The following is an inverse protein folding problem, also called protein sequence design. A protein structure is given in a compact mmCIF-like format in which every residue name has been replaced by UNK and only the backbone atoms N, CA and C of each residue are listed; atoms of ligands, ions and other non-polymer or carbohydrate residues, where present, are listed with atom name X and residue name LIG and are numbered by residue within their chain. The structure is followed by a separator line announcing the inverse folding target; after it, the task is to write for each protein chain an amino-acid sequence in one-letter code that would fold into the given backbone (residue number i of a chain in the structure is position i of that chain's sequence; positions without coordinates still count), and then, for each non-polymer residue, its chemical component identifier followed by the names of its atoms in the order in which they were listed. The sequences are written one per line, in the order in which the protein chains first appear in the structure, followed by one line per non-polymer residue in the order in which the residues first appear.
data_IF_513874719933
#
_entry.id   IF_513874719933
#
_cell.length_a   1.000
_cell.length_b   1.000
_cell.length_c   1.000
_cell.angle_alpha   90.00
_cell.angle_beta   90.00
_cell.angle_gamma   90.00
#
_symmetry.space_group_name_H-M   'P 1'
#
loop_
_entity.id
_entity.type
_entity.pdbx_description
1 polymer ?
#
# COMPACT_ATOMS: atom_id res chain seq x y z
N UNK A 1 21.78 33.10 0.48
CA UNK A 1 23.03 33.36 0.95
C UNK A 1 23.58 34.43 2.29
N UNK A 2 22.51 35.08 2.71
CA UNK A 2 22.48 35.75 4.10
C UNK A 2 22.43 35.19 5.49
N UNK A 3 21.83 34.29 5.33
CA UNK A 3 21.86 33.08 6.31
C UNK A 3 23.02 31.97 6.95
N UNK A 4 23.24 31.90 5.78
CA UNK A 4 24.61 30.26 6.15
C UNK A 4 25.99 31.79 6.78
N UNK A 5 25.79 32.72 6.18
CA UNK A 5 26.84 33.50 6.65
C UNK A 5 26.20 33.92 7.84
N UNK A 6 24.87 34.54 8.23
CA UNK A 6 25.19 34.47 9.69
C UNK A 6 25.21 33.57 10.90
N UNK A 7 24.89 32.42 10.25
CA UNK A 7 25.59 31.21 11.22
C UNK A 7 26.73 30.65 11.43
N UNK A 8 27.36 31.17 10.20
CA UNK A 8 28.77 30.92 10.44
C UNK A 8 29.94 32.26 11.17
N UNK A 9 28.96 33.40 11.05
CA UNK A 9 29.45 34.25 11.96
C UNK A 9 29.23 33.65 13.26
N UNK A 10 28.42 33.53 13.39
CA UNK A 10 27.32 33.01 14.94
C UNK A 10 28.40 31.89 15.64
N UNK A 11 28.99 30.55 14.42
CA UNK A 11 29.73 29.75 15.38
C UNK A 11 30.77 30.53 15.32
N UNK A 12 31.34 31.23 14.83
CA UNK A 12 33.05 31.71 15.06
C UNK A 12 32.83 32.28 16.18
N UNK A 13 32.22 33.69 16.48
CA UNK A 13 31.92 34.54 17.48
C UNK A 13 31.95 33.65 18.63
N UNK A 14 31.38 32.52 19.01
CA UNK A 14 30.88 31.46 20.03
C UNK A 14 32.65 31.41 20.02
N UNK A 15 33.45 31.49 19.73
CA UNK A 15 34.39 30.60 19.56
C UNK A 15 35.31 31.34 21.11
N UNK A 16 35.75 32.71 20.94
CA UNK A 16 36.20 33.94 22.03
C UNK A 16 35.42 34.02 23.30
N UNK A 17 35.77 33.73 24.41
CA UNK A 17 35.03 33.94 25.94
C UNK A 17 34.28 35.10 25.78
N UNK A 18 34.89 36.26 25.24
CA UNK A 18 34.51 37.62 25.19
C UNK A 18 33.09 38.20 24.45
N UNK A 19 32.97 37.36 23.22
CA UNK A 19 32.07 37.36 22.07
C UNK A 19 30.78 36.49 22.27
N UNK A 20 31.28 35.26 23.06
CA UNK A 20 30.48 34.23 23.26
C UNK A 20 28.76 34.55 23.76
N UNK A 21 28.89 35.47 24.88
CA UNK A 21 27.20 35.98 25.40
C UNK A 21 26.59 36.52 24.51
N UNK A 22 27.24 37.30 23.41
CA UNK A 22 26.57 38.02 22.46
C UNK A 22 26.30 37.02 21.13
N UNK A 23 27.12 36.37 20.65
CA UNK A 23 26.80 34.86 19.82
C UNK A 23 25.46 34.85 20.41
N UNK A 24 25.34 33.77 21.48
CA UNK A 24 24.82 33.03 22.36
C UNK A 24 23.56 33.93 22.33
N UNK A 25 23.57 34.76 22.13
CA UNK A 25 22.27 35.57 22.40
C UNK A 25 21.48 35.49 20.36
N UNK A 26 22.67 35.68 19.73
CA UNK A 26 21.97 35.26 18.04
C UNK A 26 22.10 34.68 17.97
N UNK A 27 22.64 33.72 18.12
CA UNK A 27 22.18 32.30 17.95
C UNK A 27 20.75 31.79 18.43
N UNK A 28 20.28 32.37 20.14
CA UNK A 28 18.90 31.87 20.09
C UNK A 28 18.04 32.72 19.69
N UNK A 29 18.15 34.17 19.04
CA UNK A 29 17.01 34.69 18.44
C UNK A 29 16.89 34.35 16.95
N UNK A 30 17.72 33.51 16.37
CA UNK A 30 17.97 32.90 15.04
C UNK A 30 17.12 31.33 15.41
N UNK A 31 17.49 30.47 16.57
CA UNK A 31 16.54 29.36 16.59
C UNK A 31 15.14 29.73 16.90
N UNK A 32 15.00 30.77 17.81
CA UNK A 32 13.49 31.01 18.41
C UNK A 32 12.99 31.15 16.96
N UNK A 33 13.10 32.50 16.02
CA UNK A 33 12.56 32.64 14.98
C UNK A 33 12.41 31.83 13.75
N UNK A 34 13.54 30.29 13.85
CA UNK A 34 13.54 29.28 13.29
C UNK A 34 12.35 28.53 13.67
N UNK A 35 12.23 28.03 15.00
CA UNK A 35 11.15 27.40 15.56
C UNK A 35 10.06 28.11 15.68
N UNK A 36 9.75 28.82 15.38
CA UNK A 36 8.51 29.98 15.47
C UNK A 36 8.29 29.83 13.63
N UNK A 37 8.93 29.92 12.93
CA UNK A 37 9.05 29.75 11.21
C UNK A 37 8.28 28.12 11.12
N UNK A 38 8.81 27.03 11.57
CA UNK A 38 8.35 25.65 11.54
C UNK A 38 6.95 25.58 12.49
N UNK A 39 7.37 25.55 13.59
CA UNK A 39 5.49 25.97 14.26
C UNK A 39 4.70 26.21 13.69
N UNK A 40 4.53 27.28 13.11
CA UNK A 40 3.77 27.91 12.31
C UNK A 40 3.32 26.98 10.78
N UNK A 41 4.43 26.53 9.88
CA UNK A 41 4.24 25.62 9.35
C UNK A 41 3.56 24.44 9.65
N UNK A 42 4.27 23.64 10.92
CA UNK A 42 3.48 22.21 11.23
C UNK A 42 2.19 22.35 11.59
N UNK A 43 1.66 23.88 12.55
CA UNK A 43 0.72 23.70 12.76
C UNK A 43 -0.22 24.04 11.67
N UNK A 44 0.01 24.74 10.20
CA UNK A 44 -0.99 24.62 9.49
C UNK A 44 -0.52 23.32 8.20
N UNK A 45 -0.19 22.27 8.61
CA UNK A 45 -0.30 21.14 7.59
C UNK A 45 0.54 21.22 6.46
N UNK A 46 1.82 22.35 6.91
CA UNK A 46 2.93 22.11 6.10
C UNK A 46 4.09 22.08 6.24
N UNK A 47 4.76 20.92 5.68
CA UNK A 47 6.05 20.05 5.93
C UNK A 47 6.94 20.95 5.12
N UNK A 48 7.38 22.04 5.19
CA UNK A 48 8.52 21.92 3.77
C UNK A 48 9.68 21.53 3.87
N UNK A 49 9.88 21.96 2.69
CA UNK A 49 11.69 20.69 2.39
C UNK A 49 12.21 21.40 3.03
N UNK A 50 13.34 21.26 4.00
CA UNK A 50 14.09 22.08 4.50
C UNK A 50 15.43 21.84 3.87
N UNK A 51 16.30 22.36 2.61
CA UNK A 51 17.15 22.64 1.76
C UNK A 51 18.33 23.24 3.04
N UNK A 52 18.51 23.18 4.37
CA UNK A 52 19.48 23.24 5.08
C UNK A 52 20.98 23.21 4.93
N UNK A 53 20.91 22.38 3.97
CA UNK A 53 22.52 21.73 3.15
C UNK A 53 22.66 21.96 2.08
N UNK A 54 21.50 22.03 1.52
CA UNK A 54 21.77 21.99 -0.04
C UNK A 54 20.98 20.63 -0.75
N UNK A 55 20.70 20.58 -1.89
CA UNK A 55 20.67 19.81 -2.57
C UNK A 55 21.08 18.25 -2.43
N UNK A 56 21.63 17.59 -1.29
CA UNK A 56 22.18 16.92 -0.81
C UNK A 56 21.31 15.94 0.09
N UNK A 57 20.21 15.95 0.78
CA UNK A 57 19.53 14.98 1.58
C UNK A 57 18.34 16.32 2.11
N UNK A 58 17.36 16.13 1.78
CA UNK A 58 15.84 17.37 2.50
C UNK A 58 15.01 16.30 3.06
N UNK A 59 14.79 16.35 4.25
CA UNK A 59 13.77 15.47 5.20
C UNK A 59 12.82 16.45 5.53
N UNK A 60 11.89 16.37 5.68
CA UNK A 60 10.05 16.70 5.54
C UNK A 60 10.70 17.82 6.96
N UNK A 61 10.45 18.88 7.40
CA UNK A 61 10.35 19.64 8.83
C UNK A 61 9.19 19.42 9.62
N UNK A 62 9.83 18.35 11.00
CA UNK A 62 8.68 17.80 11.35
C UNK A 62 8.99 18.03 13.28
N UNK A 63 8.01 17.61 13.28
CA UNK A 63 8.17 18.05 15.45
C UNK A 63 9.91 17.44 16.00
N UNK A 64 9.78 16.52 15.19
CA UNK A 64 11.38 16.41 15.92
C UNK A 64 12.28 17.16 15.31
N UNK A 65 12.62 17.57 14.56
CA UNK A 65 13.14 19.42 14.14
C UNK A 65 12.80 20.29 15.23
N UNK A 66 11.08 20.92 15.34
CA UNK A 66 11.39 21.72 16.38
C UNK A 66 11.54 21.65 17.73
N UNK A 67 11.58 20.34 18.28
CA UNK A 67 12.34 19.63 19.56
C UNK A 67 13.33 20.08 19.60
N UNK A 68 14.27 19.35 18.59
CA UNK A 68 15.83 19.86 18.53
C UNK A 68 16.18 20.81 18.40
N UNK A 69 15.20 22.66 18.38
CA UNK A 69 15.71 23.35 17.75
C UNK A 69 15.46 24.58 19.03
N UNK A 70 14.54 24.12 19.81
CA UNK A 70 13.82 24.08 21.12
C UNK A 70 14.65 23.72 22.18
N UNK A 71 15.30 22.49 22.33
CA UNK A 71 16.33 22.53 23.05
C UNK A 71 17.71 23.00 22.78
N UNK A 72 18.00 23.17 21.34
CA UNK A 72 19.71 24.24 21.46
C UNK A 72 19.08 25.65 21.56
N UNK A 73 17.51 25.94 21.77
CA UNK A 73 17.70 27.75 22.12
C UNK A 73 17.78 27.54 23.42
N UNK A 74 17.02 26.83 24.40
CA UNK A 74 16.80 26.46 25.95
C UNK A 74 18.89 26.72 26.14
N UNK A 75 19.81 25.90 25.46
CA UNK A 75 20.72 25.97 25.82
C UNK A 75 21.63 27.32 25.79
N UNK A 76 21.55 28.30 24.14
CA UNK A 76 21.83 29.34 24.06
C UNK A 76 21.12 30.05 24.90
N UNK A 77 20.22 30.20 25.58
CA UNK A 77 19.42 30.79 26.51
C UNK A 77 20.03 31.01 28.15
N UNK A 78 20.05 29.48 28.40
CA UNK A 78 20.91 29.50 29.71
C UNK A 78 22.12 29.73 29.62
N UNK A 79 22.93 29.93 28.50
CA UNK A 79 24.70 30.53 28.31
C UNK A 79 24.46 31.99 28.23
N UNK A 80 23.77 32.52 27.63
CA UNK A 80 23.35 33.98 27.34
C UNK A 80 23.10 34.19 29.06
N UNK A 81 22.12 33.46 29.69
CA UNK A 81 21.68 34.15 31.55
C UNK A 81 22.52 34.07 32.21
N UNK A 82 23.23 32.62 31.92
CA UNK A 82 24.45 32.75 32.96
C UNK A 82 26.00 33.28 32.74
N UNK A 83 26.22 34.26 31.00
CA UNK A 83 27.09 34.82 30.72
C UNK A 83 26.83 36.32 31.10
N UNK A 84 25.62 36.80 31.17
CA UNK A 84 25.43 38.07 31.89
C UNK A 84 24.99 38.13 33.10
N UNK A 85 24.55 37.09 33.99
CA UNK A 85 23.95 37.73 35.44
C UNK A 85 25.12 37.52 36.06
N UNK A 86 26.53 36.79 35.93
CA UNK A 86 27.77 36.55 36.59
C UNK A 86 28.80 36.79 35.59
N UNK A 87 30.51 37.72 35.90
CA UNK A 87 31.51 37.63 35.40
C UNK A 87 31.80 36.01 35.59
N UNK A 88 31.10 35.22 35.50
CA UNK A 88 31.33 34.07 34.82
C UNK A 88 31.99 33.68 33.49
N UNK A 89 33.24 33.21 33.65
CA UNK A 89 33.94 33.18 32.17
C UNK A 89 33.52 31.70 31.73
N UNK A 90 33.36 31.59 30.26
CA UNK A 90 32.49 30.60 29.65
C UNK A 90 32.80 29.11 29.51
N UNK A 91 33.77 28.76 30.80
CA UNK A 91 34.39 27.21 31.02
C UNK A 91 33.10 26.48 31.79
N UNK A 92 32.74 25.53 31.44
CA UNK A 92 31.59 24.99 32.20
C UNK A 92 32.23 24.04 33.37
N UNK A 93 33.82 23.88 33.47
CA UNK A 93 34.97 23.48 34.47
C UNK A 93 34.91 24.52 35.43
N UNK A 94 34.85 26.22 34.79
CA UNK A 94 35.19 27.28 35.92
C UNK A 94 33.52 27.61 36.81
N UNK A 95 32.66 26.87 36.26
CA UNK A 95 31.42 27.19 36.70
C UNK A 95 31.01 26.02 38.16
N UNK A 96 31.21 25.31 37.55
CA UNK A 96 31.26 23.52 38.28
C UNK A 96 32.40 23.85 39.80
N UNK A 97 33.24 24.06 39.05
CA UNK A 97 34.63 24.78 40.60
C UNK A 97 34.50 25.79 41.15
N UNK A 98 33.22 26.47 41.32
CA UNK A 98 32.12 27.59 41.96
C UNK A 98 31.12 27.38 42.85
N UNK A 99 30.63 25.80 42.54
CA UNK A 99 29.75 25.52 43.34
C UNK A 99 30.32 24.76 44.70
N UNK A 100 29.73 24.98 45.65
CA UNK A 100 29.67 24.05 46.70
C UNK A 100 29.33 22.72 47.09
N UNK A 101 29.97 21.79 47.77
CA UNK A 101 29.81 21.10 48.38
C UNK A 101 28.54 20.08 47.49
N UNK A 102 27.43 20.44 48.37
CA UNK A 102 26.46 20.29 48.10
C UNK A 102 25.61 20.51 46.68
N UNK A 103 26.30 21.85 46.18
CA UNK A 103 25.75 22.43 44.71
C UNK A 103 26.41 21.22 43.49
N UNK A 104 27.76 20.72 43.87
CA UNK A 104 28.28 19.59 43.35
C UNK A 104 27.66 18.32 42.98
N UNK A 105 27.03 17.98 44.36
CA UNK A 105 26.07 16.80 44.54
C UNK A 105 24.82 16.86 43.76
N UNK A 106 24.12 18.07 43.78
CA UNK A 106 23.11 18.58 43.38
C UNK A 106 23.23 18.21 41.77
N UNK A 107 24.07 19.15 40.71
CA UNK A 107 24.41 18.81 39.56
C UNK A 107 24.35 17.49 39.04
N UNK A 108 25.50 16.74 39.61
CA UNK A 108 25.66 15.34 39.74
C UNK A 108 24.43 14.29 39.80
N UNK A 109 23.81 14.63 40.31
CA UNK A 109 22.49 13.85 41.26
C UNK A 109 21.74 14.08 39.42
N UNK A 110 21.20 15.37 39.16
CA UNK A 110 20.69 15.63 38.06
C UNK A 110 20.91 14.98 37.04
N UNK A 111 22.26 15.11 36.38
CA UNK A 111 22.96 14.59 35.27
C UNK A 111 22.97 13.22 35.16
N UNK A 112 22.95 12.54 36.53
CA UNK A 112 22.58 11.28 36.56
C UNK A 112 21.12 10.69 35.91
N UNK A 113 19.87 11.87 36.90
CA UNK A 113 19.06 11.51 36.65
C UNK A 113 18.11 11.33 35.52
N UNK A 114 18.73 12.72 34.88
CA UNK A 114 18.89 12.87 33.13
C UNK A 114 19.53 11.57 32.12
N UNK A 115 20.49 10.59 32.49
CA UNK A 115 20.88 9.52 32.04
C UNK A 115 20.26 9.28 32.03
N UNK A 116 19.33 8.27 33.21
CA UNK A 116 18.93 7.53 33.41
C UNK A 116 17.57 7.95 32.80
N UNK A 117 16.61 8.85 32.56
CA UNK A 117 15.28 9.19 31.82
C UNK A 117 15.87 8.92 30.70
N UNK A 118 16.63 9.02 29.48
CA UNK A 118 17.09 9.03 28.69
C UNK A 118 17.27 7.49 28.29
N UNK A 119 17.92 6.59 29.10
CA UNK A 119 18.04 5.27 29.15
C UNK A 119 16.68 4.66 29.12
N UNK A 120 15.75 4.89 29.79
CA UNK A 120 14.16 4.91 30.25
C UNK A 120 13.15 4.82 28.94
N UNK A 121 13.82 6.14 28.63
CA UNK A 121 13.14 6.50 27.09
C UNK A 121 13.15 5.52 25.85
N UNK A 122 14.53 5.03 25.73
CA UNK A 122 15.03 4.23 24.74
C UNK A 122 14.75 3.46 24.86
N UNK A 123 14.80 2.45 26.37
CA UNK A 123 14.15 1.42 26.56
C UNK A 123 12.49 1.31 26.02
N UNK A 124 11.96 2.21 26.14
CA UNK A 124 10.59 2.33 26.09
C UNK A 124 10.41 2.57 24.49
N UNK A 125 10.89 3.13 23.81
CA UNK A 125 10.86 3.18 22.59
C UNK A 125 11.56 1.82 22.01
N UNK A 126 12.60 1.22 22.67
CA UNK A 126 12.77 -0.06 22.16
C UNK A 126 11.68 -1.61 22.00
N UNK A 127 10.62 -1.14 23.48
CA UNK A 127 10.35 -2.04 23.82
C UNK A 127 8.72 -2.22 22.81
N UNK A 128 8.25 -0.82 22.51
CA UNK A 128 7.77 0.10 21.53
C UNK A 128 7.08 -0.53 20.04
N UNK A 129 8.98 -0.55 19.63
CA UNK A 129 9.46 -1.08 18.00
C UNK A 129 9.55 -2.91 18.66
N UNK A 130 9.41 -3.06 19.40
CA UNK A 130 9.52 -4.50 19.59
C UNK A 130 8.00 -5.11 20.00
N UNK A 131 7.22 -4.52 20.55
CA UNK A 131 5.83 -4.93 20.40
C UNK A 131 4.76 -4.55 18.85
N UNK A 132 5.39 -4.03 18.03
CA UNK A 132 5.47 -4.24 16.71
C UNK A 132 5.53 -5.59 16.09
N UNK A 133 6.76 -5.95 16.43
CA UNK A 133 6.91 -6.98 16.24
C UNK A 133 6.17 -8.65 16.48
N UNK A 134 5.73 -8.51 17.81
CA UNK A 134 4.91 -8.63 18.54
C UNK A 134 3.46 -8.92 17.74
N UNK A 135 2.96 -8.43 17.43
CA UNK A 135 2.18 -7.95 17.07
C UNK A 135 1.74 -8.64 15.51
N UNK A 136 3.00 -8.32 14.32
CA UNK A 136 3.05 -9.21 13.47
C UNK A 136 2.98 -10.56 13.33
N UNK A 137 3.80 -11.21 14.53
CA UNK A 137 4.07 -12.53 14.79
C UNK A 137 2.68 -12.70 15.26
N UNK A 138 1.61 -12.40 15.88
CA UNK A 138 0.48 -12.55 16.41
C UNK A 138 -0.33 -12.50 15.28
N UNK A 139 -0.29 -11.90 14.44
CA UNK A 139 -0.93 -11.97 13.26
C UNK A 139 -0.74 -13.31 12.18
N UNK A 140 0.65 -13.50 12.26
CA UNK A 140 1.12 -14.49 11.86
C UNK A 140 0.06 -15.75 12.34
N UNK A 141 0.63 -15.80 14.01
CA UNK A 141 0.17 -16.78 14.26
C UNK A 141 -1.19 -16.65 14.35
N UNK A 142 -2.20 -16.04 14.48
CA UNK A 142 -3.74 -16.01 14.20
C UNK A 142 -4.05 -16.64 12.75
N UNK A 143 -2.92 -16.12 11.74
CA UNK A 143 -3.28 -16.24 10.67
C UNK A 143 -3.02 -18.15 10.44
N UNK A 144 -2.04 -18.92 11.39
CA UNK A 144 -1.83 -19.84 11.49
C UNK A 144 -3.12 -21.00 12.35
N UNK A 145 -3.42 -19.68 13.42
CA UNK A 145 -4.52 -20.71 13.98
C UNK A 145 -5.96 -21.12 13.23
N UNK A 146 -5.89 -19.63 12.25
CA UNK A 146 -7.45 -19.47 11.40
C UNK A 146 -6.77 -20.76 10.42
N UNK A 147 -5.94 -21.18 9.89
CA UNK A 147 -5.67 -22.15 9.07
C UNK A 147 -5.81 -23.46 9.52
N UNK A 148 -5.45 -23.67 11.22
CA UNK A 148 -5.43 -24.73 11.54
C UNK A 148 -6.96 -25.27 12.38
N UNK A 149 -7.80 -24.60 12.02
CA UNK A 149 -9.41 -25.04 12.23
C UNK A 149 -10.00 -25.05 13.71
N UNK A 150 -8.99 -24.67 14.91
CA UNK A 150 -8.93 -24.53 16.24
C UNK A 150 -10.22 -23.46 16.62
N UNK A 151 -10.56 -22.55 16.09
CA UNK A 151 -11.72 -21.54 16.65
C UNK A 151 -12.39 -21.08 15.50
N UNK A 152 -13.29 -21.77 15.55
CA UNK A 152 -14.63 -20.89 14.37
C UNK A 152 -14.83 -19.23 15.38
N UNK A 153 -14.29 -18.31 14.88
CA UNK A 153 -14.25 -16.98 14.36
C UNK A 153 -15.18 -16.69 13.19
N UNK A 154 -15.84 -17.61 12.60
CA UNK A 154 -16.30 -17.48 10.89
C UNK A 154 -17.56 -16.57 11.00
N UNK A 155 -17.95 -16.30 11.62
CA UNK A 155 -18.93 -15.08 11.76
C UNK A 155 -18.71 -13.54 11.83
N UNK A 156 -17.57 -13.58 11.12
CA UNK A 156 -16.57 -12.14 10.55
C UNK A 156 -17.61 -11.71 9.19
N UNK A 157 -18.22 -11.13 8.76
CA UNK A 157 -19.18 -11.02 7.60
C UNK A 157 -17.52 -10.53 6.65
N UNK A 158 -17.87 -10.64 5.44
CA UNK A 158 -16.44 -10.10 4.05
C UNK A 158 -16.55 -9.15 4.08
N UNK A 159 -15.92 -8.19 4.12
CA UNK A 159 -16.24 -6.77 4.17
C UNK A 159 -16.47 -6.10 2.77
N UNK A 160 -17.53 -5.52 2.67
CA UNK A 160 -18.55 -4.72 1.71
C UNK A 160 -19.47 -5.57 0.85
N UNK A 161 -19.99 -5.11 -0.46
CA UNK A 161 -20.64 -5.67 -0.89
C UNK A 161 -20.71 -6.87 -1.57
N UNK A 162 -21.74 -7.99 -1.48
CA UNK A 162 -21.52 -9.17 -2.01
C UNK A 162 -21.24 -8.71 -3.54
N UNK A 163 -19.89 -9.69 -4.25
CA UNK A 163 -19.49 -9.66 -5.62
C UNK A 163 -20.76 -10.00 -6.47
N UNK A 164 -21.28 -9.71 -7.76
CA UNK A 164 -22.39 -10.31 -8.48
C UNK A 164 -23.54 -9.20 -8.15
N UNK A 165 -23.66 -8.86 -6.84
CA UNK A 165 -24.96 -8.25 -6.43
C UNK A 165 -24.59 -6.86 -7.02
N UNK A 166 -26.45 -6.60 -7.29
CA UNK A 166 -26.48 -4.70 -7.62
C UNK A 166 -25.92 -3.59 -6.89
N UNK A 167 -25.12 -3.07 -7.51
CA UNK A 167 -24.59 -1.99 -7.06
C UNK A 167 -25.73 -0.98 -6.77
N UNK A 168 -25.75 -0.30 -5.74
CA UNK A 168 -26.90 0.60 -5.12
C UNK A 168 -26.80 1.79 -5.56
N UNK A 169 -27.92 2.34 -5.99
CA UNK A 169 -27.81 3.60 -7.16
C UNK A 169 -27.77 4.80 -5.74
N UNK A 170 -27.08 5.95 -6.17
CA UNK A 170 -27.00 7.11 -5.18
C UNK A 170 -27.06 8.47 -6.30
N UNK A 171 -26.93 9.47 -5.67
CA UNK A 171 -26.78 10.76 -5.90
C UNK A 171 -26.40 11.38 -4.85
N UNK A 172 -25.37 12.43 -5.64
CA UNK A 172 -23.59 13.19 -4.32
C UNK A 172 -23.23 14.12 -4.82
N UNK A 173 -23.28 15.04 -5.13
CA UNK A 173 -22.76 16.32 -5.53
C UNK A 173 -20.81 16.21 -5.58
N UNK A 174 -20.45 16.44 -6.33
CA UNK A 174 -18.79 16.83 -6.79
C UNK A 174 -18.72 17.60 -5.84
N UNK A 175 -17.17 18.12 -5.49
CA UNK A 175 -16.61 18.57 -4.50
C UNK A 175 -16.97 20.30 -5.02
N UNK A 176 -16.83 20.37 -6.80
CA UNK A 176 -17.45 21.74 -7.40
C UNK A 176 -18.90 21.94 -7.52
N UNK A 177 -19.91 21.19 -6.95
CA UNK A 177 -21.23 21.26 -6.87
C UNK A 177 -21.96 20.22 -7.73
N UNK A 178 -21.34 19.96 -9.13
CA UNK A 178 -22.14 19.19 -9.94
C UNK A 178 -22.58 17.95 -9.17
N UNK A 179 -23.89 17.73 -9.67
CA UNK A 179 -24.82 16.64 -9.22
C UNK A 179 -24.40 15.16 -10.04
N UNK A 180 -23.40 13.94 -9.17
CA UNK A 180 -23.27 13.09 -9.97
C UNK A 180 -23.87 11.70 -9.30
N UNK A 181 -24.07 10.56 -10.61
CA UNK A 181 -24.74 9.56 -9.89
C UNK A 181 -24.36 8.42 -10.75
N UNK A 182 -24.85 7.04 -9.89
CA UNK A 182 -24.20 5.91 -10.37
C UNK A 182 -24.33 5.66 -11.88
N UNK A 183 -25.86 5.72 -12.05
CA UNK A 183 -26.10 5.86 -13.30
C UNK A 183 -25.64 6.68 -13.99
N UNK A 184 -25.02 7.73 -14.15
CA UNK A 184 -24.53 9.01 -14.92
C UNK A 184 -22.87 8.20 -15.22
N UNK A 185 -22.51 7.51 -14.24
CA UNK A 185 -21.04 7.39 -14.77
C UNK A 185 -21.08 5.87 -15.34
N UNK A 186 -21.46 5.28 -14.79
CA UNK A 186 -22.38 4.25 -16.33
C UNK A 186 -21.98 4.77 -17.37
N UNK A 187 -22.91 5.78 -17.93
CA UNK A 187 -23.34 6.07 -19.07
C UNK A 187 -22.44 5.95 -19.98
N UNK A 188 -20.90 6.26 -19.37
CA UNK A 188 -19.66 6.39 -19.88
C UNK A 188 -19.32 5.07 -20.49
N UNK A 189 -20.07 3.69 -20.61
CA UNK A 189 -19.63 2.47 -20.80
C UNK A 189 -18.20 2.07 -20.01
N UNK A 190 -18.06 2.36 -19.11
CA UNK A 190 -16.68 2.07 -18.62
C UNK A 190 -16.70 1.53 -17.33
N UNK A 191 -16.19 0.30 -16.35
CA UNK A 191 -15.99 0.14 -15.90
C UNK A 191 -15.91 1.28 -14.48
N UNK A 192 -16.40 1.12 -13.22
CA UNK A 192 -16.23 2.18 -12.23
C UNK A 192 -15.55 1.83 -10.99
N UNK A 193 -14.52 2.19 -10.71
CA UNK A 193 -13.56 2.50 -9.58
C UNK A 193 -14.49 3.49 -8.50
N UNK A 194 -15.00 2.80 -7.46
CA UNK A 194 -15.81 3.71 -6.37
C UNK A 194 -14.34 3.90 -4.99
N UNK A 195 -13.79 4.39 -4.58
CA UNK A 195 -12.95 4.68 -3.92
C UNK A 195 -12.93 5.80 -2.79
N UNK A 196 -13.32 5.39 -1.69
CA UNK A 196 -13.81 5.75 -0.44
C UNK A 196 -12.25 6.21 0.38
N UNK A 197 -12.30 8.00 0.55
CA UNK A 197 -11.15 8.66 1.18
C UNK A 197 -11.77 9.48 2.07
N UNK A 198 -10.92 10.08 3.45
CA UNK A 198 -10.80 10.41 4.01
C UNK A 198 -9.51 12.41 3.77
N UNK A 199 -10.25 13.21 4.17
CA UNK A 199 -9.10 14.71 4.19
C UNK A 199 -8.09 14.20 5.35
N UNK A 200 -8.48 14.13 6.58
CA UNK A 200 -7.59 13.27 7.59
C UNK A 200 -6.85 12.29 7.38
N UNK A 201 -7.00 11.08 6.54
CA UNK A 201 -6.37 9.99 6.44
C UNK A 201 -4.99 10.03 6.13
N UNK A 202 -3.84 9.88 6.84
CA UNK A 202 -2.36 9.67 6.24
C UNK A 202 -2.07 8.60 5.11
N UNK A 203 -2.99 7.04 4.99
CA UNK A 203 -2.70 6.53 3.88
C UNK A 203 -3.42 6.68 2.96
N UNK A 204 -4.11 7.46 2.68
CA UNK A 204 -5.13 7.95 1.57
C UNK A 204 -4.69 8.62 0.73
N UNK A 205 -3.39 10.15 2.01
CA UNK A 205 -3.11 11.13 1.48
C UNK A 205 -2.09 10.44 0.42
N UNK A 206 -1.13 9.53 0.63
CA UNK A 206 -0.14 8.60 -0.14
C UNK A 206 -0.51 8.39 -1.45
N UNK A 207 -2.13 7.83 -1.74
CA UNK A 207 -2.84 7.23 -2.85
C UNK A 207 -3.03 8.24 -3.86
N UNK A 208 -3.03 9.63 -2.98
CA UNK A 208 -3.75 10.65 -3.71
C UNK A 208 -3.09 10.84 -5.57
N UNK A 209 -1.44 10.96 -5.55
CA UNK A 209 -0.85 11.20 -6.60
C UNK A 209 -1.07 10.14 -7.82
N UNK A 210 -1.37 8.68 -7.46
CA UNK A 210 -1.87 7.61 -8.08
C UNK A 210 -3.64 7.91 -9.03
N UNK A 211 -4.51 8.14 -7.99
CA UNK A 211 -5.78 8.42 -7.96
C UNK A 211 -5.46 10.04 -9.28
N UNK A 212 -4.85 10.63 -8.82
CA UNK A 212 -4.72 11.54 -10.11
C UNK A 212 -4.39 11.22 -11.42
N UNK A 213 -3.53 10.31 -11.32
CA UNK A 213 -3.34 9.64 -12.21
C UNK A 213 -3.94 8.53 -13.07
N UNK A 214 -4.65 7.98 -12.50
CA UNK A 214 -5.57 7.13 -12.88
C UNK A 214 -6.69 7.88 -13.82
N UNK A 215 -7.38 9.06 -13.05
CA UNK A 215 -8.19 9.67 -13.68
C UNK A 215 -7.72 10.33 -15.03
N UNK A 216 -7.07 10.73 -14.92
CA UNK A 216 -6.44 11.80 -16.21
C UNK A 216 -5.87 10.12 -17.26
N UNK A 217 -4.81 9.48 -16.73
CA UNK A 217 -4.30 8.36 -17.82
C UNK A 217 -5.20 6.76 -18.85
N UNK A 218 -6.02 6.70 -17.57
CA UNK A 218 -7.22 5.67 -18.08
C UNK A 218 -8.30 6.23 -17.85
N UNK A 219 -8.63 7.19 -18.40
CA UNK A 219 -10.00 7.64 -18.50
C UNK A 219 -10.90 7.01 -19.52
N UNK A 220 -9.88 6.74 -20.36
CA UNK A 220 -10.73 6.15 -21.59
C UNK A 220 -11.14 4.50 -21.53
N UNK A 221 -10.62 3.53 -20.45
CA UNK A 221 -10.96 2.05 -20.33
C UNK A 221 -11.69 2.47 -18.73
N UNK A 222 -11.45 3.63 -17.48
CA UNK A 222 -12.04 3.21 -16.32
C UNK A 222 -12.52 4.75 -15.87
N UNK A 223 -13.56 4.48 -15.37
CA UNK A 223 -13.98 5.66 -14.64
C UNK A 223 -13.82 5.60 -12.82
N UNK A 224 -12.47 6.13 -12.39
CA UNK A 224 -12.08 6.72 -11.30
C UNK A 224 -12.77 7.67 -10.25
N UNK A 225 -14.47 7.65 -9.30
CA UNK A 225 -14.74 8.48 -8.71
C UNK A 225 -14.13 7.98 -7.51
N UNK A 226 -13.41 9.46 -7.11
CA UNK A 226 -13.09 9.27 -5.05
C UNK A 226 -14.41 9.83 -4.70
N UNK A 227 -14.47 8.90 -3.40
CA UNK A 227 -15.56 9.70 -2.42
C UNK A 227 -14.88 9.64 -1.49
N UNK A 228 -15.04 11.26 -1.03
CA UNK A 228 -14.39 12.04 0.19
C UNK A 228 -15.53 12.26 1.06
N UNK A 229 -15.39 10.97 2.29
CA UNK A 229 -15.44 11.38 3.94
C UNK A 229 -15.09 12.50 4.54
N UNK A 230 -16.10 13.42 5.25
CA UNK A 230 -15.93 14.84 5.60
C UNK A 230 -15.87 16.05 5.17
N UNK A 231 -16.05 17.04 5.89
CA UNK A 231 -16.06 18.52 5.12
C UNK A 231 -15.89 18.87 3.29
N UNK A 232 -16.92 19.26 2.75
CA UNK A 232 -16.25 19.52 1.46
C UNK A 232 -15.30 20.48 1.45
N UNK A 233 -14.85 21.32 2.25
CA UNK A 233 -14.05 22.29 2.01
C UNK A 233 -12.62 21.92 1.93
N UNK A 234 -12.55 20.98 2.84
CA UNK A 234 -11.31 20.30 3.29
C UNK A 234 -10.51 19.06 1.88
N UNK A 235 -12.10 18.38 1.55
CA UNK A 235 -12.43 17.81 0.28
C UNK A 235 -11.56 18.45 -0.88
N UNK A 236 -12.12 19.33 -1.32
CA UNK A 236 -11.94 20.51 -2.18
C UNK A 236 -10.67 20.90 -2.57
N UNK A 237 -9.79 21.48 -1.17
CA UNK A 237 -8.29 21.63 -0.94
C UNK A 237 -7.83 20.59 -1.27
N UNK A 238 -7.54 19.52 -0.81
CA UNK A 238 -7.41 17.92 -1.53
C UNK A 238 -7.31 18.18 -2.71
N UNK A 239 -8.80 18.28 -3.35
CA UNK A 239 -8.71 17.98 -4.91
C UNK A 239 -7.91 18.64 -5.63
N UNK A 240 -7.85 20.63 -5.30
CA UNK A 240 -7.04 21.09 -6.05
C UNK A 240 -5.58 21.02 -5.79
N UNK A 241 -5.21 20.48 -4.25
CA UNK A 241 -3.30 20.09 -4.07
C UNK A 241 -3.36 18.34 -4.82
N UNK A 242 -3.87 17.88 -5.21
CA UNK A 242 -3.33 16.84 -6.22
C UNK A 242 -4.04 16.84 -7.54
N UNK A 243 -4.57 17.90 -8.24
CA UNK A 243 -5.16 17.78 -9.47
C UNK A 243 -6.21 16.70 -9.42
N UNK A 244 -7.34 16.40 -8.86
CA UNK A 244 -7.79 15.37 -8.75
C UNK A 244 -9.01 16.17 -9.66
N UNK A 245 -9.99 15.37 -10.53
CA UNK A 245 -10.89 15.53 -11.45
C UNK A 245 -12.39 15.08 -10.79
N UNK A 246 -12.28 14.11 -10.83
CA UNK A 246 -13.45 13.35 -10.07
C UNK A 246 -13.94 13.05 -8.73
N UNK A 247 -14.37 14.13 -8.04
CA UNK A 247 -14.56 13.89 -6.37
C UNK A 247 -15.84 14.37 -6.30
N UNK A 248 -16.22 13.33 -5.77
CA UNK A 248 -17.57 13.29 -4.56
C UNK A 248 -17.70 13.26 -3.30
N UNK A 249 -18.51 14.61 -2.78
CA UNK A 249 -18.67 15.05 -1.82
C UNK A 249 -19.22 14.27 -0.93
N UNK A 250 -18.91 13.10 0.02
CA UNK A 250 -19.79 12.39 0.70
C UNK A 250 -19.72 12.90 2.44
N UNK A 251 -20.10 14.21 2.78
CA UNK A 251 -19.52 14.69 4.50
C UNK A 251 -20.34 13.63 5.48
N UNK A 252 -21.09 13.11 5.19
CA UNK A 252 -21.72 12.36 6.22
C UNK A 252 -21.25 10.71 5.80
N UNK A 253 -20.30 10.46 5.64
CA UNK A 253 -20.23 9.18 4.84
C UNK A 253 -21.50 8.17 4.60
N UNK A 254 -22.24 8.46 4.26
CA UNK A 254 -23.32 7.61 3.75
C UNK A 254 -23.30 7.10 2.39
N UNK A 255 -22.90 7.03 1.30
CA UNK A 255 -22.21 6.04 0.55
C UNK A 255 -21.11 5.11 0.99
N UNK A 256 -20.42 5.70 1.43
CA UNK A 256 -19.79 4.40 2.15
C UNK A 256 -19.93 3.52 3.04
N UNK A 257 -21.28 4.40 3.74
CA UNK A 257 -22.11 3.20 4.54
C UNK A 257 -23.01 2.08 3.88
N UNK A 258 -23.32 2.75 2.43
CA UNK A 258 -24.08 2.22 1.69
C UNK A 258 -23.40 1.31 0.83
N UNK A 259 -21.88 1.24 0.69
CA UNK A 259 -20.91 0.14 0.03
C UNK A 259 -20.68 -0.32 1.04
N UNK A 260 -21.35 -0.67 2.26
CA UNK A 260 -20.04 -1.62 3.46
C UNK A 260 -18.91 -1.19 3.69
N UNK A 261 -18.49 0.16 4.13
CA UNK A 261 -17.06 0.47 4.18
C UNK A 261 -16.59 0.26 5.37
N UNK A 262 -15.73 -0.79 5.27
CA UNK A 262 -14.64 -1.19 7.12
C UNK A 262 -13.47 -0.31 7.14
N UNK A 263 -12.88 0.70 5.99
CA UNK A 263 -11.94 1.24 6.64
C UNK A 263 -11.45 2.32 5.46
N UNK A 264 -10.90 3.62 5.09
CA UNK A 264 -10.20 4.13 4.32
C UNK A 264 -9.01 4.29 4.16
N UNK A 265 -8.05 4.17 2.96
CA UNK A 265 -8.71 4.32 2.13
C UNK A 265 -9.45 2.88 1.37
N UNK A 266 -10.22 2.42 0.94
CA UNK A 266 -10.70 1.82 0.68
C UNK A 266 -11.50 1.65 -1.03
N UNK A 267 -11.65 1.10 -1.90
CA UNK A 267 -12.31 0.63 -3.05
C UNK A 267 -12.98 -0.02 -3.35
N UNK A 268 -14.21 -0.38 -4.47
CA UNK A 268 -14.77 -1.36 -5.37
C UNK A 268 -15.13 -1.11 -6.42
N UNK A 269 -14.99 -2.22 -7.62
CA UNK A 269 -14.89 -2.32 -8.70
C UNK A 269 -16.73 -2.45 -9.41
N UNK A 270 -17.12 -1.76 -9.84
CA UNK A 270 -18.33 -1.85 -10.17
C UNK A 270 -18.20 -1.77 -11.51
N UNK A 271 -18.91 -3.37 -12.52
CA UNK A 271 -18.58 -3.34 -13.66
C UNK A 271 -19.95 -2.44 -14.33
N UNK A 272 -19.44 -2.89 -15.93
CA UNK A 272 -20.63 -2.21 -17.17
C UNK A 272 -21.91 -2.43 -16.94
N UNK A 273 -22.54 -3.41 -16.40
CA UNK A 273 -23.85 -4.07 -15.97
C UNK A 273 -24.40 -3.31 -14.64
N UNK A 274 -23.85 -2.47 -13.97
CA UNK A 274 -23.69 -2.03 -12.79
C UNK A 274 -24.16 -2.79 -11.51
N UNK A 275 -23.12 -4.11 -11.60
CA UNK A 275 -23.03 -4.85 -10.27
C UNK A 275 -22.02 -4.88 -9.69
N UNK A 276 -21.14 -5.01 -8.46
CA UNK A 276 -20.39 -5.30 -7.86
C UNK A 276 -19.52 -6.02 -8.38
N UNK A 277 -18.47 -6.38 -8.96
CA UNK A 277 -17.18 -6.97 -9.84
C UNK A 277 -16.16 -7.38 -8.60
N UNK A 278 -15.50 -6.82 -7.52
CA UNK A 278 -14.52 -7.19 -6.10
C UNK A 278 -15.50 -6.91 -5.18
N UNK A 279 -14.31 -8.07 -4.40
CA UNK A 279 -14.40 -7.43 -2.77
C UNK A 279 -13.98 -6.00 -2.19
N UNK A 280 -14.25 -5.77 -0.98
CA UNK A 280 -14.01 -4.09 -0.74
C UNK A 280 -12.45 -4.42 -0.85
N UNK A 281 -11.54 -3.83 -1.76
CA UNK A 281 -10.11 -3.25 -1.26
C UNK A 281 -9.78 -2.80 -0.44
N UNK A 282 -9.40 -3.14 1.25
CA UNK A 282 -9.09 -2.16 1.95
C UNK A 282 -7.33 -2.29 1.79
N UNK A 283 -7.30 -0.50 1.93
CA UNK A 283 -5.56 -0.13 2.03
C UNK A 283 -5.15 -0.05 0.48
N UNK A 284 -3.65 0.75 0.40
CA UNK A 284 -3.17 1.45 -0.58
C UNK A 284 -2.88 0.20 -1.66
N UNK A 285 -2.66 -1.06 -1.37
CA UNK A 285 -1.70 -2.17 -2.09
C UNK A 285 -3.27 -2.91 -2.91
N UNK A 286 -3.97 -3.16 -1.94
CA UNK A 286 -5.36 -3.36 -2.70
C UNK A 286 -5.93 -2.79 -3.61
N UNK A 287 -6.14 -1.36 -3.61
CA UNK A 287 -6.53 -0.69 -4.83
C UNK A 287 -6.05 -0.76 -5.35
N UNK A 288 -4.67 -0.70 -5.77
CA UNK A 288 -3.59 -0.83 -6.87
C UNK A 288 -3.40 -1.62 -7.27
N UNK A 289 -4.35 -3.05 -6.89
CA UNK A 289 -4.17 -4.19 -7.80
C UNK A 289 -5.88 -4.29 -7.98
N UNK A 290 -6.47 -3.36 -7.42
CA UNK A 290 -8.21 -3.63 -8.13
C UNK A 290 -8.12 -2.45 -9.24
N UNK A 291 -7.56 -1.43 -9.07
CA UNK A 291 -7.35 -0.62 -10.53
C UNK A 291 -6.83 -1.28 -11.67
N UNK A 292 -5.55 -2.09 -11.73
CA UNK A 292 -4.70 -2.50 -12.84
C UNK A 292 -5.43 -3.96 -13.06
N UNK A 293 -6.38 -4.55 -12.24
CA UNK A 293 -7.60 -5.64 -13.03
C UNK A 293 -8.29 -5.50 -13.38
N UNK A 294 -8.77 -3.72 -13.35
CA UNK A 294 -10.16 -2.92 -13.59
C UNK A 294 -9.69 -2.45 -15.35
N UNK A 295 -8.74 -1.67 -15.27
CA UNK A 295 -7.71 -1.66 -16.54
C UNK A 295 -7.34 -2.84 -17.61
N UNK A 296 -7.81 -4.04 -17.18
CA UNK A 296 -6.92 -4.57 -17.38
C UNK A 296 -5.46 -5.26 -18.02
N UNK A 297 -4.52 -4.10 -17.63
CA UNK A 297 -3.36 -4.16 -17.23
C UNK A 297 -2.41 -5.25 -17.06
N UNK A 298 -2.70 -6.19 -16.05
CA UNK A 298 -2.04 -7.36 -15.81
C UNK A 298 -1.87 -8.45 -16.99
N UNK A 299 -2.83 -8.07 -18.48
CA UNK A 299 -3.28 -8.86 -19.70
C UNK A 299 -2.53 -7.85 -20.79
N UNK A 300 -2.17 -6.73 -20.42
CA UNK A 300 -0.93 -6.13 -21.75
C UNK A 300 0.56 -6.17 -21.26
N UNK A 301 0.85 -6.25 -19.62
CA UNK A 301 2.18 -6.92 -19.18
C UNK A 301 2.65 -8.44 -19.93
N UNK A 302 1.90 -9.16 -19.31
CA UNK A 302 1.91 -10.15 -19.16
C UNK A 302 0.48 -11.44 -19.74
N UNK A 303 1.05 -12.54 -20.29
CA UNK A 303 -0.48 -13.01 -20.60
C UNK A 303 0.18 -12.91 -22.04
N UNK A 304 -0.61 -13.81 -23.18
CA UNK A 304 -0.22 -13.90 -25.11
C UNK A 304 -2.11 -13.48 -25.49
N UNK A 305 -1.88 -11.86 -26.39
CA UNK A 305 -3.45 -11.53 -26.18
C UNK A 305 -4.53 -12.50 -26.74
N UNK A 306 -5.81 -12.22 -26.53
CA UNK A 306 -6.86 -13.23 -26.86
C UNK A 306 -7.06 -13.38 -28.39
N UNK A 307 -7.38 -14.26 -29.09
CA UNK A 307 -7.11 -15.11 -30.36
C UNK A 307 -5.86 -15.39 -31.04
N UNK A 308 -4.51 -15.05 -29.86
CA UNK A 308 -3.52 -15.19 -30.45
C UNK A 308 -3.51 -16.65 -30.56
N UNK A 309 -2.41 -17.41 -31.15
CA UNK A 309 -2.55 -19.49 -30.88
C UNK A 309 -1.55 -19.31 -30.23
N UNK A 310 -1.87 -20.61 -28.94
CA UNK A 310 -0.91 -20.96 -28.10
C UNK A 310 0.29 -21.19 -28.63
N UNK A 311 1.67 -21.02 -28.05
CA UNK A 311 2.88 -21.30 -28.20
C UNK A 311 3.19 -23.39 -28.55
N UNK A 312 3.66 -23.10 -29.14
CA UNK A 312 4.07 -24.71 -29.31
C UNK A 312 5.50 -25.09 -28.10
N UNK A 313 5.13 -25.55 -26.92
CA UNK A 313 6.08 -26.01 -25.86
C UNK A 313 5.81 -27.28 -25.85
N UNK A 314 7.11 -27.97 -25.67
CA UNK A 314 6.56 -29.14 -25.71
C UNK A 314 7.21 -29.86 -24.02
N UNK A 315 6.46 -30.44 -23.07
CA UNK A 315 6.77 -30.75 -22.15
C UNK A 315 6.57 -31.89 -21.52
N UNK A 316 7.06 -32.54 -20.03
CA UNK A 316 6.82 -33.76 -20.48
C UNK A 316 5.91 -34.25 -19.20
N UNK A 317 4.47 -35.22 -19.39
CA UNK A 317 4.10 -35.61 -18.14
C UNK A 317 4.47 -36.58 -17.21
N UNK A 318 3.68 -36.93 -16.22
CA UNK A 318 4.13 -37.70 -14.96
C UNK A 318 4.78 -38.71 -15.20
N UNK A 319 4.55 -39.41 -16.42
CA UNK A 319 5.15 -40.78 -16.82
C UNK A 319 6.16 -40.69 -17.93
N UNK A 320 6.80 -39.36 -17.95
CA UNK A 320 8.26 -38.85 -18.96
C UNK A 320 7.45 -38.87 -20.64
N UNK A 321 5.93 -38.94 -20.73
CA UNK A 321 6.03 -38.83 -21.98
C UNK A 321 5.93 -37.18 -22.61
N UNK A 322 6.31 -37.26 -23.70
CA UNK A 322 6.44 -35.57 -24.74
C UNK A 322 5.11 -35.49 -24.40
N UNK A 323 4.42 -34.25 -24.39
CA UNK A 323 3.28 -33.51 -24.46
C UNK A 323 3.33 -32.14 -25.36
N UNK A 324 2.69 -31.67 -25.88
CA UNK A 324 2.79 -30.30 -26.17
C UNK A 324 1.27 -29.06 -25.57
N UNK A 325 1.48 -27.87 -25.72
CA UNK A 325 0.57 -27.39 -25.25
C UNK A 325 -0.59 -27.22 -26.59
N UNK A 326 -0.17 -27.30 -28.01
CA UNK A 326 -0.92 -27.91 -29.29
C UNK A 326 -1.23 -28.58 -29.25
N UNK A 327 -1.53 -30.01 -28.04
CA UNK A 327 -1.81 -31.42 -28.49
C UNK A 327 -3.36 -31.66 -28.03
N UNK A 328 -3.79 -29.98 -26.96
CA UNK A 328 -4.91 -30.33 -26.27
C UNK A 328 -6.17 -29.44 -27.27
N UNK A 329 -5.69 -29.46 -28.95
CA UNK A 329 -7.10 -29.06 -30.02
C UNK A 329 -8.20 -29.54 -30.07
N UNK A 330 -9.18 -29.06 -30.02
CA UNK A 330 -10.06 -29.80 -30.35
C UNK A 330 -11.38 -30.29 -29.43
N UNK A 331 -10.76 -29.53 -27.73
CA UNK A 331 -11.70 -29.05 -27.07
C UNK A 331 -11.25 -28.03 -26.27
N UNK A 332 -11.92 -27.09 -25.54
CA UNK A 332 -11.36 -25.76 -24.35
C UNK A 332 -10.95 -26.19 -23.77
N UNK A 333 -9.69 -25.52 -23.67
CA UNK A 333 -8.77 -26.63 -22.48
C UNK A 333 -8.26 -25.30 -21.45
N UNK A 334 -8.24 -25.44 -20.28
CA UNK A 334 -7.79 -24.73 -19.27
C UNK A 334 -6.48 -25.35 -19.18
N UNK A 335 -5.19 -24.75 -19.38
CA UNK A 335 -4.13 -24.70 -18.29
C UNK A 335 -3.51 -23.86 -17.47
N UNK A 336 -4.00 -24.83 -16.34
CA UNK A 336 -3.18 -24.29 -14.77
C UNK A 336 -2.04 -24.16 -14.50
N UNK A 337 -1.60 -23.47 -14.21
CA UNK A 337 -0.13 -23.40 -13.60
C UNK A 337 0.11 -23.46 -12.39
N UNK A 338 0.91 -24.41 -11.73
CA UNK A 338 0.58 -24.92 -10.45
C UNK A 338 2.22 -25.37 -9.69
N UNK A 339 2.38 -24.86 -8.36
CA UNK A 339 3.29 -25.05 -7.70
C UNK A 339 2.97 -26.08 -6.33
N UNK A 340 3.44 -26.79 -5.64
CA UNK A 340 3.65 -27.60 -4.43
C UNK A 340 4.50 -26.44 -3.32
N UNK A 341 4.95 -25.93 -3.80
CA UNK A 341 5.24 -24.79 -2.78
C UNK A 341 4.56 -23.79 -2.68
N UNK A 342 3.53 -23.30 -3.55
CA UNK A 342 3.09 -21.76 -3.68
C UNK A 342 1.80 -22.24 -2.51
N UNK A 343 1.98 -21.18 -1.81
CA UNK A 343 0.55 -20.99 -1.02
C UNK A 343 -0.52 -20.49 -0.90
N UNK A 344 -0.92 -20.22 -1.88
CA UNK A 344 -2.16 -19.57 -2.90
C UNK A 344 -2.57 -21.06 -3.86
N UNK A 345 -2.12 -22.03 -4.09
CA UNK A 345 -2.09 -23.32 -5.00
C UNK A 345 -2.27 -24.12 -3.22
N UNK A 346 -1.84 -24.65 -3.05
CA UNK A 346 -2.13 -25.19 -1.41
C UNK A 346 -3.89 -25.16 -1.13
N UNK A 347 -3.93 -23.45 -0.97
CA UNK A 347 -4.80 -22.95 -0.43
C UNK A 347 -6.49 -23.27 -1.02
N UNK A 348 -6.47 -23.49 -2.46
CA UNK A 348 -7.29 -24.05 -3.22
C UNK A 348 -7.37 -25.44 -4.13
N UNK A 349 -6.33 -26.71 -3.30
CA UNK A 349 -6.06 -27.88 -3.79
C UNK A 349 -7.36 -28.32 -3.41
N UNK A 350 -8.13 -28.45 -2.40
CA UNK A 350 -8.90 -29.88 -1.91
C UNK A 350 -10.42 -28.90 -2.73
N UNK A 351 -10.27 -27.96 -3.37
CA UNK A 351 -11.92 -27.09 -3.88
C UNK A 351 -11.72 -27.65 -5.03
N UNK A 352 -10.07 -27.53 -6.06
CA UNK A 352 -9.66 -28.20 -6.84
C UNK A 352 -9.91 -29.64 -7.59
N UNK A 353 -9.62 -30.71 -6.63
CA UNK A 353 -9.57 -31.54 -6.54
C UNK A 353 -11.40 -32.17 -6.51
N UNK A 354 -12.13 -31.81 -5.70
CA UNK A 354 -13.31 -31.50 -5.41
C UNK A 354 -14.20 -31.57 -6.97
N UNK A 355 -13.42 -30.47 -7.55
CA UNK A 355 -14.23 -30.06 -8.89
C UNK A 355 -13.81 -31.05 -9.80
N UNK A 356 -12.53 -31.58 -9.63
CA UNK A 356 -12.04 -32.75 -10.63
C UNK A 356 -12.73 -34.14 -10.77
N UNK A 357 -13.32 -34.67 -9.26
CA UNK A 357 -14.62 -35.36 -9.16
C UNK A 357 -15.88 -35.31 -9.39
N UNK A 358 -16.21 -34.42 -9.60
CA UNK A 358 -17.56 -33.38 -10.02
C UNK A 358 -17.97 -32.59 -10.84
N UNK A 359 -16.61 -33.06 -12.01
CA UNK A 359 -16.57 -32.04 -13.11
C UNK A 359 -17.86 -31.72 -14.32
N UNK A 360 -18.42 -30.65 -14.24
CA UNK A 360 -19.39 -30.35 -15.34
C UNK A 360 -19.38 -30.65 -16.31
N UNK A 361 -20.29 -31.18 -16.99
CA UNK A 361 -20.05 -31.72 -18.80
C UNK A 361 -19.78 -30.38 -19.74
N UNK A 362 -20.30 -29.64 -19.68
CA UNK A 362 -19.65 -28.16 -20.05
C UNK A 362 -18.74 -27.37 -19.67
N UNK A 363 -17.70 -28.10 -18.72
CA UNK A 363 -16.65 -27.26 -18.36
C UNK A 363 -15.26 -27.73 -19.30
N UNK A 364 -14.67 -26.31 -19.55
CA UNK A 364 -13.42 -26.80 -20.05
C UNK A 364 -12.62 -28.36 -19.70
N UNK A 365 -11.54 -28.44 -20.53
CA UNK A 365 -10.91 -29.70 -19.58
C UNK A 365 -9.71 -28.96 -19.54
N UNK A 366 -9.50 -29.81 -17.86
CA UNK A 366 -8.28 -29.23 -16.87
C UNK A 366 -6.86 -29.96 -17.10
N UNK A 367 -5.90 -29.18 -17.94
CA UNK A 367 -4.30 -29.64 -17.88
C UNK A 367 -3.41 -29.11 -16.84
N UNK A 368 -2.96 -29.50 -15.69
CA UNK A 368 -2.08 -28.75 -14.95
C UNK A 368 -0.29 -28.93 -15.10
N UNK A 369 -0.10 -27.89 -15.20
CA UNK A 369 1.15 -27.10 -15.42
C UNK A 369 1.84 -27.07 -14.55
N UNK A 370 2.71 -27.98 -13.98
CA UNK A 370 3.09 -27.93 -12.55
C UNK A 370 4.61 -27.95 -12.49
N UNK A 371 5.71 -26.67 -11.79
CA UNK A 371 6.76 -26.55 -10.61
C UNK A 371 7.28 -26.79 -9.89
N UNK A 372 8.10 -27.27 -10.06
CA UNK A 372 8.46 -27.98 -8.79
C UNK A 372 9.07 -29.30 -9.28
N UNK A 373 9.59 -30.16 -7.77
CA UNK A 373 9.79 -31.35 -7.58
C UNK A 373 8.99 -32.80 -8.39
N UNK A 374 8.77 -34.01 -9.59
CA UNK A 374 8.03 -34.47 -9.39
C UNK A 374 7.69 -35.36 -8.24
N UNK A 375 8.19 -35.94 -7.38
CA UNK A 375 7.89 -36.49 -6.34
C UNK A 375 6.71 -35.65 -5.69
N UNK A 376 6.86 -34.68 -5.57
CA UNK A 376 5.89 -33.50 -4.61
C UNK A 376 4.53 -33.70 -5.52
N UNK A 377 4.84 -32.88 -6.63
CA UNK A 377 4.01 -32.74 -7.83
C UNK A 377 3.13 -34.14 -8.06
N UNK A 378 3.24 -35.90 -7.64
CA UNK A 378 2.65 -36.75 -7.58
C UNK A 378 1.67 -36.68 -6.36
N UNK A 379 2.38 -36.09 -5.54
CA UNK A 379 1.70 -36.19 -4.11
C UNK A 379 0.39 -35.46 -4.45
N UNK A 380 0.26 -34.45 -5.41
CA UNK A 380 -0.77 -33.49 -5.22
C UNK A 380 -2.26 -34.44 -5.73
N UNK A 381 -1.86 -35.24 -6.45
CA UNK A 381 -3.34 -36.52 -6.16
C UNK A 381 -4.21 -35.47 -7.34
N UNK A 382 -3.95 -34.98 -8.74
CA UNK A 382 -4.53 -34.72 -9.76
C UNK A 382 -5.19 -36.03 -10.28
N UNK A 383 -6.33 -35.72 -11.01
CA UNK A 383 -7.08 -36.39 -11.72
C UNK A 383 -6.68 -35.75 -12.97
N UNK A 384 -6.42 -34.53 -13.53
CA UNK A 384 -6.04 -34.28 -15.02
C UNK A 384 -4.80 -34.36 -15.37
N UNK A 385 -4.34 -34.22 -16.34
CA UNK A 385 -3.07 -34.65 -16.81
C UNK A 385 -2.42 -33.40 -16.48
N UNK A 386 -0.86 -33.82 -16.10
CA UNK A 386 0.01 -33.27 -15.38
C UNK A 386 0.89 -33.14 -16.52
N UNK A 387 1.44 -32.16 -16.84
CA UNK A 387 2.41 -31.48 -17.16
C UNK A 387 3.63 -30.68 -16.44
N UNK A 388 4.65 -31.25 -16.57
CA UNK A 388 6.57 -30.75 -16.03
C UNK A 388 6.92 -30.11 -16.57
N UNK A 389 6.78 -28.58 -15.95
CA UNK A 389 7.49 -26.72 -15.96
C UNK A 389 8.72 -27.13 -15.28
N UNK A 390 9.69 -27.53 -15.25
CA UNK A 390 10.75 -27.83 -14.19
C UNK A 390 11.83 -26.60 -14.52
N UNK A 391 11.71 -26.49 -15.76
CA UNK A 391 12.21 -24.94 -16.44
C UNK A 391 11.78 -23.37 -16.39
N UNK A 392 10.36 -23.85 -16.20
CA UNK A 392 9.86 -22.75 -16.50
C UNK A 392 9.43 -22.00 -18.35
N UNK A 393 9.79 -22.92 -18.73
CA UNK A 393 9.31 -22.64 -20.58
C UNK A 393 7.88 -22.35 -20.90
N UNK A 394 7.19 -23.33 -20.31
CA UNK A 394 6.03 -23.06 -20.87
C UNK A 394 5.25 -21.39 -19.76
N UNK A 395 5.76 -21.36 -18.60
CA UNK A 395 5.65 -20.23 -18.22
C UNK A 395 5.75 -18.84 -18.74
N UNK A 396 7.05 -19.04 -19.41
CA UNK A 396 8.02 -18.14 -20.51
C UNK A 396 7.39 -18.02 -21.26
N UNK A 397 6.92 -18.63 -22.36
CA UNK A 397 6.51 -18.51 -23.58
C UNK A 397 4.60 -17.93 -23.45
N UNK A 398 4.03 -18.07 -22.48
CA UNK A 398 2.80 -17.74 -22.21
C UNK A 398 3.34 -16.29 -21.74
N UNK A 399 4.70 -15.82 -21.65
CA UNK A 399 4.82 -14.13 -20.58
C UNK A 399 3.92 -14.35 -19.48
N UNK A 400 4.20 -14.70 -18.93
CA UNK A 400 3.58 -14.74 -17.14
C UNK A 400 4.63 -15.44 -16.17
N UNK A 401 4.01 -14.66 -15.21
CA UNK A 401 5.08 -14.90 -13.69
C UNK A 401 4.19 -15.25 -12.72
N UNK A 402 4.28 -16.73 -11.78
CA UNK A 402 3.05 -16.98 -10.41
C UNK A 402 2.47 -18.05 -11.20
N UNK A 403 2.06 -19.05 -10.15
CA UNK A 403 1.24 -19.54 -9.47
C UNK A 403 0.33 -19.43 -8.63
N UNK A 404 -1.06 -19.86 -8.09
CA UNK A 404 -2.05 -20.28 -9.67
C UNK A 404 -1.89 -19.44 -10.33
N UNK A 405 -1.76 -19.79 -12.00
CA UNK A 405 -2.39 -18.60 -12.86
C UNK A 405 -3.10 -19.73 -13.65
N UNK A 406 -4.04 -18.95 -15.18
CA UNK A 406 -4.86 -20.31 -15.95
C UNK A 406 -4.80 -19.30 -16.99
N UNK A 407 -4.64 -20.18 -17.99
CA UNK A 407 -5.06 -19.43 -19.51
C UNK A 407 -5.95 -20.47 -20.27
N UNK A 408 -7.04 -20.47 -20.27
CA UNK A 408 -8.38 -20.30 -21.39
C UNK A 408 -7.69 -20.70 -22.69
N UNK A 409 -7.83 -21.71 -23.63
CA UNK A 409 -7.68 -22.06 -25.37
C UNK A 409 -8.74 -22.98 -25.58
N UNK A 410 -9.40 -21.82 -26.55
CA UNK A 410 -10.76 -22.68 -27.13
C UNK A 410 -10.09 -23.89 -28.12
N UNK A 411 -11.11 -24.96 -28.20
CA UNK A 411 -10.79 -25.77 -29.65
C UNK A 411 -10.10 -25.44 -30.47
N UNK A 412 -9.42 -24.43 -31.28
CA UNK A 412 -8.82 -24.08 -32.10
C UNK A 412 -7.64 -23.82 -31.73
N UNK A 413 -7.29 -23.82 -30.40
CA UNK A 413 -5.58 -23.59 -30.04
C UNK A 413 -5.40 -21.77 -30.07
N UNK A 414 -6.75 -21.47 -29.65
CA UNK A 414 -6.10 -19.62 -29.28
C UNK A 414 -6.93 -19.64 -27.79
N UNK A 415 -6.42 -18.50 -27.51
CA UNK A 415 -6.30 -17.83 -26.26
C UNK A 415 -7.87 -17.38 -26.68
N UNK A 416 -8.81 -17.84 -25.56
CA UNK A 416 -9.98 -17.63 -25.47
C UNK A 416 -10.12 -16.55 -24.07
N UNK A 417 -9.83 -16.17 -23.34
CA UNK A 417 -9.87 -15.77 -21.98
C UNK A 417 -8.41 -14.78 -21.94
N UNK A 418 -8.11 -13.98 -20.89
CA UNK A 418 -6.98 -13.19 -20.82
C UNK A 418 -5.96 -14.04 -20.21
N UNK A 419 -5.06 -13.95 -19.14
CA UNK A 419 -4.25 -14.81 -18.77
C UNK A 419 -5.41 -14.33 -16.74
N UNK A 420 -5.44 -15.59 -16.47
CA UNK A 420 -6.22 -15.74 -14.63
C UNK A 420 -5.88 -15.61 -14.06
N UNK A 421 -4.74 -14.81 -13.13
CA UNK A 421 -3.43 -15.26 -11.60
C UNK A 421 -4.19 -15.08 -10.07
N UNK A 422 -3.92 -16.15 -9.46
CA UNK A 422 -4.30 -16.13 -8.23
C UNK A 422 -5.92 -17.32 -8.16
N UNK A 423 -5.84 -17.92 -7.45
CA UNK A 423 -6.82 -18.80 -6.56
C UNK A 423 -8.34 -18.49 -7.10
N UNK A 424 -8.80 -17.03 -7.18
CA UNK A 424 -10.10 -17.02 -7.18
C UNK A 424 -10.39 -16.90 -8.71
N UNK A 425 -9.65 -16.56 -9.32
CA UNK A 425 -9.99 -16.51 -10.89
C UNK A 425 -9.28 -17.39 -11.74
N UNK A 426 -8.71 -18.38 -11.23
CA UNK A 426 -8.72 -20.00 -11.92
C UNK A 426 -9.67 -20.55 -11.74
N UNK A 427 -10.83 -20.86 -10.32
CA UNK A 427 -11.87 -21.73 -10.31
C UNK A 427 -13.34 -20.67 -10.64
N UNK A 428 -12.79 -19.19 -10.63
CA UNK A 428 -14.05 -18.84 -11.67
C UNK A 428 -13.91 -19.12 -13.20
N UNK A 429 -13.01 -19.42 -13.93
CA UNK A 429 -12.35 -19.94 -14.86
C UNK A 429 -12.80 -21.08 -15.65
N UNK A 430 -12.63 -22.00 -14.23
CA UNK A 430 -13.17 -23.42 -14.07
C UNK A 430 -14.50 -23.60 -13.87
N UNK A 431 -15.38 -22.96 -12.97
CA UNK A 431 -16.89 -22.84 -13.35
C UNK A 431 -17.22 -22.17 -14.46
N UNK A 432 -16.61 -21.17 -14.98
CA UNK A 432 -17.54 -20.68 -15.88
C UNK A 432 -18.04 -21.83 -17.40
N UNK A 433 -19.20 -21.83 -17.62
CA UNK A 433 -19.58 -22.40 -18.97
C UNK A 433 -18.64 -21.83 -20.05
N UNK A 434 -18.43 -22.85 -20.76
CA UNK A 434 -17.84 -22.69 -22.53
C UNK A 434 -18.47 -22.04 -23.40
N UNK A 435 -19.67 -21.19 -22.96
CA UNK A 435 -20.75 -20.26 -23.62
C UNK A 435 -20.38 -18.95 -23.85
N UNK A 436 -19.09 -18.26 -23.31
CA UNK A 436 -18.91 -16.52 -23.04
C UNK A 436 -18.27 -16.53 -24.29
N UNK A 437 -18.46 -16.68 -25.68
CA UNK A 437 -17.94 -15.84 -26.66
C UNK A 437 -18.25 -14.22 -26.68
N UNK A 438 -16.54 -14.22 -26.17
CA UNK A 438 -16.46 -12.45 -26.50
C UNK A 438 -16.31 -12.17 -27.73
N UNK A 439 -17.26 -12.14 -28.89
CA UNK A 439 -16.64 -11.46 -30.17
C UNK A 439 -18.19 -11.69 -30.77
N UNK A 440 -19.28 -10.76 -30.95
CA UNK A 440 -19.56 -10.26 -32.24
C UNK A 440 -20.27 -8.66 -31.79
#
# INVERSE_FOLDING_TARGET
LALPVAELAVALFLLPAASAPWAAAGALVLLLAFAVAIGVSVARGRAPDCHCFGQLHSEPAGWRTLARNLALAALAGFVTFVAWRDDAGTSASSWIGRLDTSGRAAVGAAAAATVLALAAAWLALQALRGQGRLLVRLERLEAAIASDGLVDLSAEQEPGLAIGSPAPGFSVPTTDGDEVTLAGLLAAAKPVVLLFTDPGCGPCQALMPDVARWQREHADALTVALVSGGPALDSQAKAEEHALELVLADEERTLYELYAGTGTPSAVLIGLDGRIESSLAAGSDAILHLVNHAIGDFASEWGIPIGEPVPEVALRDLDGRAASLADYRGADTLFLFWSPSCGFCREMHEELLEWEADRPPDAPRLVVVASGEEGEIREEGFASPVLVDAEGEASRALRFAGTPSAVLVDSGGRVAWPLAVGSEHVLRLLRSRTTARVGS
#
